data_IF_281749360907
#
_entry.id   IF_281749360907
#
_cell.length_a   1.000
_cell.length_b   1.000
_cell.length_c   1.000
_cell.angle_alpha   90.00
_cell.angle_beta   90.00
_cell.angle_gamma   90.00
#
_symmetry.space_group_name_H-M   'P 1'
#
loop_
_entity.id
_entity.type
_entity.pdbx_description
1 polymer ?
#
# COMPACT_ATOMS: atom_id res chain seq x y z
N UNK A 1 1.24 -53.34 -46.53
CA UNK A 1 0.49 -54.28 -44.78
C UNK A 1 0.88 -53.49 -44.42
N UNK A 2 0.01 -53.47 -43.27
CA UNK A 2 -0.57 -52.35 -42.15
C UNK A 2 0.81 -52.74 -41.07
N UNK A 3 0.92 -51.28 -40.30
CA UNK A 3 1.84 -51.54 -39.01
C UNK A 3 1.87 -50.13 -38.19
N UNK A 4 0.66 -49.86 -37.79
CA UNK A 4 0.75 -48.58 -37.08
C UNK A 4 0.95 -48.34 -35.59
N UNK A 5 2.03 -47.86 -34.92
CA UNK A 5 1.85 -47.24 -33.78
C UNK A 5 2.22 -45.73 -33.74
N UNK A 6 0.98 -45.12 -32.91
CA UNK A 6 0.55 -43.76 -32.44
C UNK A 6 2.20 -43.05 -31.49
N UNK A 7 2.21 -42.20 -32.05
CA UNK A 7 2.87 -40.99 -30.69
C UNK A 7 1.56 -40.43 -30.81
N UNK A 8 1.47 -40.08 -29.60
CA UNK A 8 0.99 -38.77 -28.59
C UNK A 8 0.45 -38.75 -27.43
N UNK A 9 1.66 -38.65 -26.74
CA UNK A 9 1.05 -37.14 -25.85
C UNK A 9 0.44 -37.54 -24.92
N UNK A 10 0.74 -37.93 -23.54
CA UNK A 10 -0.06 -37.71 -22.58
C UNK A 10 -0.40 -36.17 -22.14
N UNK A 11 -1.34 -36.35 -21.82
CA UNK A 11 -1.70 -34.50 -21.31
C UNK A 11 -1.17 -33.97 -20.00
N UNK A 12 -0.25 -33.21 -19.86
CA UNK A 12 0.28 -33.22 -18.87
C UNK A 12 -0.78 -32.07 -18.45
N UNK A 13 -1.40 -32.00 -16.84
CA UNK A 13 -2.14 -32.06 -16.31
C UNK A 13 -1.89 -30.34 -16.02
N UNK A 14 -2.35 -29.41 -16.77
CA UNK A 14 -2.55 -27.73 -16.65
C UNK A 14 -2.92 -27.94 -15.23
N UNK A 15 -2.08 -27.93 -13.94
CA UNK A 15 -2.24 -27.20 -12.74
C UNK A 15 -2.49 -25.16 -13.40
N UNK A 16 -3.64 -24.97 -12.97
CA UNK A 16 -3.64 -23.65 -13.30
C UNK A 16 -3.23 -23.11 -12.09
N UNK A 17 -1.68 -22.85 -12.02
CA UNK A 17 -1.14 -21.83 -10.82
C UNK A 17 -1.88 -20.41 -11.25
N UNK A 18 -2.72 -20.41 -10.26
CA UNK A 18 -3.35 -18.92 -10.52
C UNK A 18 -2.58 -18.11 -9.99
N UNK A 19 -1.56 -16.98 -11.15
CA UNK A 19 -0.91 -16.33 -10.85
C UNK A 19 -1.34 -15.56 -9.76
N UNK A 20 -0.44 -15.93 -8.40
CA UNK A 20 -0.80 -14.78 -7.57
C UNK A 20 -0.47 -13.31 -7.77
N UNK A 21 -1.90 -12.60 -8.27
CA UNK A 21 -1.80 -11.67 -8.91
C UNK A 21 -1.33 -10.74 -8.23
N UNK A 22 -0.73 -10.09 -8.13
CA UNK A 22 0.09 -9.09 -7.07
C UNK A 22 -1.50 -7.64 -6.86
N UNK A 23 -2.09 -7.75 -5.66
CA UNK A 23 -2.76 -6.66 -5.37
C UNK A 23 -1.61 -6.07 -5.62
N UNK A 24 -1.81 -5.15 -6.34
CA UNK A 24 -1.08 -3.21 -6.59
C UNK A 24 -2.34 -2.15 -5.76
N UNK A 25 -1.37 -1.97 -4.51
CA UNK A 25 -2.34 -1.06 -3.65
C UNK A 25 -2.60 0.22 -4.72
N UNK A 26 -3.20 0.20 -5.25
CA UNK A 26 -3.28 2.13 -5.87
C UNK A 26 -3.68 2.98 -4.80
N UNK A 27 -2.99 4.15 -5.41
CA UNK A 27 -4.03 5.38 -4.41
C UNK A 27 -5.14 5.58 -5.11
N UNK A 28 -5.61 6.39 -4.14
CA UNK A 28 -7.10 6.80 -4.05
C UNK A 28 -7.05 7.49 -5.59
N UNK A 29 -7.99 7.42 -6.66
CA UNK A 29 -8.35 8.28 -7.78
C UNK A 29 -8.30 9.28 -8.36
N UNK A 30 -8.60 10.27 -7.07
CA UNK A 30 -9.26 11.74 -7.30
C UNK A 30 -7.44 12.31 -6.79
N UNK A 31 -6.64 11.36 -6.05
CA UNK A 31 -5.25 12.24 -5.99
C UNK A 31 -4.65 12.41 -7.35
N UNK A 32 -5.37 10.89 -8.36
CA UNK A 32 -4.57 11.40 -9.34
C UNK A 32 -5.19 12.46 -10.61
N UNK A 33 -5.96 13.10 -10.16
CA UNK A 33 -6.77 14.33 -10.86
C UNK A 33 -5.69 15.38 -11.04
N UNK A 34 -5.41 15.62 -11.51
CA UNK A 34 -4.68 17.10 -12.23
C UNK A 34 -4.94 18.34 -11.78
N UNK A 35 -6.43 18.45 -11.83
CA UNK A 35 -7.31 19.53 -11.14
C UNK A 35 -7.12 19.86 -9.51
N UNK A 36 -7.38 18.40 -9.35
CA UNK A 36 -6.85 18.42 -7.63
C UNK A 36 -5.80 18.69 -7.14
N UNK A 37 -4.73 18.09 -8.11
CA UNK A 37 -3.12 18.48 -7.82
C UNK A 37 -3.28 19.78 -7.32
N UNK A 38 -3.26 20.38 -8.98
CA UNK A 38 -3.21 22.00 -8.57
C UNK A 38 -3.88 23.13 -7.94
N UNK A 39 -4.81 22.59 -7.35
CA UNK A 39 -5.54 23.08 -6.65
C UNK A 39 -5.04 22.92 -4.72
N UNK A 40 -4.54 21.65 -4.88
CA UNK A 40 -3.37 21.66 -3.11
C UNK A 40 -2.24 22.25 -2.94
N UNK A 41 -1.73 22.48 -4.75
CA UNK A 41 -0.74 23.03 -4.75
C UNK A 41 -0.72 24.20 -4.35
N UNK A 42 -1.66 25.63 -4.75
CA UNK A 42 -1.85 26.25 -4.68
C UNK A 42 -2.34 26.59 -3.22
N UNK A 43 -3.25 25.53 -2.52
CA UNK A 43 -3.78 25.97 -0.98
C UNK A 43 -2.59 25.38 -0.43
N UNK A 44 -1.26 24.72 -0.73
CA UNK A 44 -0.27 24.54 0.15
C UNK A 44 0.85 25.61 -0.23
N UNK A 45 0.98 26.38 -1.39
CA UNK A 45 1.71 27.63 -1.54
C UNK A 45 0.89 28.67 -0.81
N UNK A 46 0.05 28.97 -0.76
CA UNK A 46 -0.67 30.29 -0.04
C UNK A 46 -0.80 30.10 1.08
N UNK A 47 -0.59 29.26 1.86
CA UNK A 47 -1.26 29.06 3.38
C UNK A 47 -2.53 28.56 3.63
N UNK A 48 -3.46 28.21 2.66
CA UNK A 48 -5.32 28.46 2.95
C UNK A 48 -5.33 27.15 3.06
N UNK A 49 -6.76 26.88 3.78
CA UNK A 49 -7.48 26.11 4.19
C UNK A 49 -7.90 25.68 3.01
N UNK A 50 -8.04 24.09 2.72
CA UNK A 50 -8.69 23.36 1.72
C UNK A 50 -9.47 22.32 2.07
N UNK A 51 -10.27 22.41 1.57
CA UNK A 51 -11.05 21.07 2.17
C UNK A 51 -11.81 20.16 0.85
N UNK A 52 -11.54 19.43 0.59
CA UNK A 52 -11.89 18.09 -0.78
C UNK A 52 -12.55 16.72 0.06
N UNK A 53 -13.35 16.40 -0.61
CA UNK A 53 -14.16 14.38 0.22
C UNK A 53 -12.66 13.81 0.19
N UNK A 54 -11.69 14.04 -1.00
CA UNK A 54 -10.43 13.00 -0.77
C UNK A 54 -9.08 13.71 -0.07
N UNK A 55 -9.52 14.96 0.20
CA UNK A 55 -8.22 15.55 1.07
C UNK A 55 -8.52 17.03 1.61
N UNK A 56 -8.21 16.92 3.12
CA UNK A 56 -8.26 18.13 3.62
C UNK A 56 -6.66 18.86 4.31
N UNK A 57 -6.88 19.96 4.05
CA UNK A 57 -5.43 20.49 4.51
C UNK A 57 -5.34 21.72 5.14
N UNK A 58 -5.12 21.71 6.52
CA UNK A 58 -5.45 23.08 7.43
C UNK A 58 -4.19 23.51 7.75
N UNK A 59 -3.67 25.27 7.67
CA UNK A 59 -2.71 25.42 8.10
C UNK A 59 -2.34 25.84 9.80
N UNK A 60 -3.38 25.52 10.35
CA UNK A 60 -3.19 26.11 11.64
C UNK A 60 -3.70 24.41 12.72
N UNK A 61 -2.76 24.65 13.44
CA UNK A 61 -1.87 25.04 14.35
C UNK A 61 -0.18 25.13 13.29
N UNK A 62 -0.41 24.19 12.85
CA UNK A 62 0.63 23.88 11.66
C UNK A 62 0.47 23.29 10.50
N UNK A 63 0.93 23.40 9.27
CA UNK A 63 0.30 22.62 7.80
C UNK A 63 0.11 21.43 7.69
N UNK A 64 -0.97 20.64 8.02
CA UNK A 64 -0.80 19.47 8.01
C UNK A 64 -2.34 19.30 6.69
N UNK A 65 -2.03 17.61 6.59
CA UNK A 65 -2.86 17.67 5.03
C UNK A 65 -3.49 16.25 5.84
N UNK A 66 -4.89 15.28 5.64
CA UNK A 66 -5.48 13.97 5.86
C UNK A 66 -6.03 13.91 4.32
N UNK A 67 -5.29 12.70 4.49
CA UNK A 67 -6.14 12.05 2.88
C UNK A 67 -6.55 10.77 3.49
N UNK A 68 -8.22 10.82 3.33
CA UNK A 68 -9.01 10.00 3.66
C UNK A 68 -9.03 8.70 2.47
N UNK A 69 -9.09 7.06 3.15
CA UNK A 69 -9.25 6.08 1.71
C UNK A 69 -8.22 6.11 1.16
N UNK A 70 -6.56 6.84 1.49
CA UNK A 70 -5.57 6.91 0.79
C UNK A 70 -5.25 5.47 -0.17
N UNK A 71 -5.76 4.41 0.14
CA UNK A 71 -5.69 3.07 -0.50
C UNK A 71 -6.99 2.81 -0.98
N UNK A 72 -7.43 2.50 -2.16
CA UNK A 72 -8.61 1.82 -2.03
C UNK A 72 -9.14 0.56 -2.40
N UNK A 73 -7.81 -0.45 -2.26
CA UNK A 73 -8.72 -1.36 -2.79
C UNK A 73 -8.15 -2.43 -0.99
N UNK A 74 -9.14 -2.45 -1.29
CA UNK A 74 -9.36 -3.20 1.22
C UNK A 74 -8.61 -4.16 0.62
N UNK A 75 -9.08 -5.24 -0.45
CA UNK A 75 -8.15 -6.90 -0.12
C UNK A 75 -6.48 -6.71 0.07
N UNK A 76 -6.09 -5.35 -0.41
CA UNK A 76 -4.74 -5.02 -0.23
C UNK A 76 -4.58 -4.67 1.04
N UNK A 77 -5.79 -3.74 1.69
CA UNK A 77 -5.18 -3.76 3.02
C UNK A 77 -4.93 -4.52 4.09
N UNK A 78 -6.14 -5.32 3.97
CA UNK A 78 -6.22 -6.69 4.83
C UNK A 78 -4.91 -7.91 4.42
N UNK A 79 -4.11 -7.73 3.58
CA UNK A 79 -2.94 -8.35 3.13
C UNK A 79 -1.96 -7.56 3.37
N UNK A 80 -1.74 -6.52 3.72
CA UNK A 80 -0.83 -5.55 4.03
C UNK A 80 -0.77 -5.70 5.56
N UNK A 81 -2.10 -5.52 6.48
CA UNK A 81 -2.01 -5.75 7.59
C UNK A 81 -1.79 -6.80 8.02
N UNK A 82 -2.24 -7.89 7.55
CA UNK A 82 -1.69 -9.42 7.76
C UNK A 82 -0.30 -9.96 7.70
N UNK A 83 0.40 -9.03 7.18
CA UNK A 83 1.99 -9.26 7.05
C UNK A 83 2.61 -8.47 7.72
N UNK A 84 2.33 -7.10 8.22
CA UNK A 84 2.57 -6.24 9.03
C UNK A 84 2.67 -6.84 10.63
N UNK A 85 1.58 -7.47 10.67
CA UNK A 85 0.92 -7.89 12.34
C UNK A 85 1.91 -9.68 12.39
N UNK A 86 2.74 -10.05 11.26
CA UNK A 86 3.27 -11.12 11.40
C UNK A 86 4.85 -10.68 11.44
N UNK A 87 5.14 -9.60 11.46
CA UNK A 87 6.53 -9.23 11.79
C UNK A 87 6.84 -9.40 13.56
N UNK A 88 7.88 -9.32 13.50
CA UNK A 88 8.68 -8.71 14.91
C UNK A 88 8.56 -7.34 15.56
N UNK A 89 7.42 -7.45 16.33
CA UNK A 89 7.62 -5.96 17.47
C UNK A 89 8.47 -5.55 18.50
N UNK A 90 9.13 -4.77 19.06
CA UNK A 90 9.97 -4.61 19.65
C UNK A 90 9.24 -3.10 20.43
N UNK A 91 9.38 -3.30 21.93
CA UNK A 91 9.21 -2.42 22.55
C UNK A 91 10.44 -1.28 22.18
N UNK A 92 10.11 -0.21 22.23
CA UNK A 92 11.35 1.40 21.82
C UNK A 92 10.45 1.98 23.49
N UNK A 93 11.27 2.08 24.60
CA UNK A 93 10.80 3.40 25.01
C UNK A 93 11.74 4.38 25.87
N UNK A 94 11.38 5.42 25.48
CA UNK A 94 12.89 6.08 25.88
C UNK A 94 11.36 7.09 27.25
N UNK A 95 12.06 8.27 27.60
CA UNK A 95 11.45 9.49 28.13
C UNK A 95 10.24 10.26 27.24
N UNK A 96 10.74 10.01 26.20
CA UNK A 96 9.40 10.96 25.31
C UNK A 96 8.47 9.73 24.67
N UNK A 97 8.58 8.75 24.70
CA UNK A 97 7.35 7.56 24.40
C UNK A 97 7.88 6.70 24.67
N UNK A 98 6.59 5.82 24.39
CA UNK A 98 6.49 4.18 24.95
C UNK A 98 6.02 3.65 23.78
N UNK A 99 6.44 2.83 22.56
CA UNK A 99 5.62 2.46 21.54
C UNK A 99 6.01 0.90 21.27
N UNK A 100 5.43 -0.04 20.43
CA UNK A 100 6.41 -0.92 19.33
C UNK A 100 6.51 -0.74 18.30
N UNK A 101 7.81 -1.07 17.74
CA UNK A 101 8.39 -0.78 16.46
C UNK A 101 9.15 -2.04 15.85
N UNK A 102 8.36 -2.33 14.19
CA UNK A 102 9.24 -3.41 14.08
C UNK A 102 10.46 -3.01 13.28
N UNK A 103 11.29 -4.19 13.69
CA UNK A 103 12.82 -4.03 13.26
C UNK A 103 13.22 -3.75 12.22
N UNK A 104 13.57 -2.83 12.00
CA UNK A 104 14.20 -2.44 10.86
C UNK A 104 15.94 -2.38 11.47
N UNK A 105 16.59 -3.44 10.76
CA UNK A 105 18.30 -3.38 10.92
C UNK A 105 18.90 -2.61 11.21
N UNK A 106 18.51 -1.78 12.72
CA UNK A 106 19.72 -1.14 12.99
C UNK A 106 20.45 -2.17 14.35
N UNK A 107 21.34 -2.77 14.01
CA UNK A 107 22.20 -3.25 15.28
C UNK A 107 23.33 -1.62 15.61
N UNK A 108 22.94 -0.99 16.88
CA UNK A 108 23.55 -0.22 17.26
C UNK A 108 23.85 -0.95 18.59
N UNK A 109 24.80 -1.63 18.51
CA UNK A 109 25.07 -1.91 20.08
C UNK A 109 25.20 -1.53 20.93
N UNK A 110 24.22 -1.73 22.19
CA UNK A 110 25.02 -1.17 23.51
C UNK A 110 26.46 -2.08 23.68
#
# INVERSE_FOLDING_TARGET
MSGKRCADLEPVSEGKKKGKRELIGEFSAALHEESLKNQVAEAWSRRTRFSHDAIVMDPDPFHHCVIPNFIQCQTFLEGLQKELLDLDFHEKCNDLYKFKQLLQGWKRGC
#
